data_IF_443590919425
#
_entry.id   IF_443590919425
#
_cell.length_a   1.000
_cell.length_b   1.000
_cell.length_c   1.000
_cell.angle_alpha   90.00
_cell.angle_beta   90.00
_cell.angle_gamma   90.00
#
_symmetry.space_group_name_H-M   'P 1'
#
loop_
_entity.id
_entity.type
_entity.pdbx_description
1 polymer ?
#
# COMPACT_ATOMS: atom_id res chain seq x y z
N UNK A 1 -12.82 -16.99 59.74
CA UNK A 1 -14.07 -18.19 58.82
C UNK A 1 -15.37 -17.14 59.31
N UNK A 2 -15.98 -16.28 58.58
CA UNK A 2 -17.57 -16.25 57.60
C UNK A 2 -17.83 -15.00 57.00
N UNK A 3 -17.97 -16.00 55.35
CA UNK A 3 -17.99 -15.18 54.44
C UNK A 3 -19.38 -14.90 54.61
N UNK A 4 -20.36 -13.67 54.61
CA UNK A 4 -21.25 -13.19 53.67
C UNK A 4 -21.32 -12.06 52.98
N UNK A 5 -21.11 -12.21 51.67
CA UNK A 5 -21.75 -11.73 50.17
C UNK A 5 -22.93 -11.43 50.91
N UNK A 6 -23.00 -9.93 50.43
CA UNK A 6 -24.96 -9.66 49.57
C UNK A 6 -24.69 -7.84 49.58
N UNK A 7 -24.21 -7.71 48.25
CA UNK A 7 -25.05 -6.54 47.46
C UNK A 7 -25.54 -5.15 48.57
N UNK A 8 -24.57 -4.19 47.98
CA UNK A 8 -25.88 -2.56 47.85
C UNK A 8 -24.91 -1.78 46.97
N UNK A 9 -25.14 -1.35 45.85
CA UNK A 9 -24.55 -0.35 44.53
C UNK A 9 -23.61 0.48 45.47
N UNK A 10 -23.15 0.94 44.28
CA UNK A 10 -22.94 2.38 43.75
C UNK A 10 -21.19 3.34 44.77
N UNK A 11 -20.23 2.57 44.03
CA UNK A 11 -19.19 3.29 43.50
C UNK A 11 -18.85 3.39 42.41
N UNK A 12 -19.29 4.45 41.40
CA UNK A 12 -18.57 4.34 40.03
C UNK A 12 -17.51 4.32 39.79
N UNK A 13 -16.58 2.60 39.84
CA UNK A 13 -15.32 2.64 39.30
C UNK A 13 -14.94 3.11 38.02
N UNK A 14 -15.18 4.83 37.74
CA UNK A 14 -14.45 5.78 36.66
C UNK A 14 -13.32 4.81 36.13
N UNK A 15 -13.27 3.38 35.42
CA UNK A 15 -12.04 3.32 34.91
C UNK A 15 -11.90 4.03 33.33
N UNK A 16 -11.33 5.27 33.63
CA UNK A 16 -10.50 6.09 31.98
C UNK A 16 -10.15 5.04 31.45
N UNK A 17 -10.61 3.99 30.66
CA UNK A 17 -9.59 3.56 29.82
C UNK A 17 -9.34 4.67 28.51
N UNK A 18 -7.87 5.23 28.93
CA UNK A 18 -7.53 5.93 28.21
C UNK A 18 -7.03 4.82 27.04
N UNK A 19 -8.20 4.99 26.12
CA UNK A 19 -8.24 4.45 24.92
C UNK A 19 -6.89 5.64 24.20
N UNK A 20 -5.39 5.33 24.27
CA UNK A 20 -5.11 5.73 23.38
C UNK A 20 -5.34 5.48 21.54
N UNK A 21 -6.62 5.66 21.21
CA UNK A 21 -6.44 5.68 19.73
C UNK A 21 -5.35 5.94 19.23
N UNK A 22 -4.59 5.57 19.07
CA UNK A 22 -3.45 5.45 17.51
C UNK A 22 -4.35 5.90 16.53
N UNK A 23 -5.13 6.98 16.31
CA UNK A 23 -5.40 7.25 14.95
C UNK A 23 -4.56 6.84 14.20
N UNK A 24 -4.41 5.48 13.59
CA UNK A 24 -3.40 5.32 12.05
C UNK A 24 -4.19 5.71 11.40
N UNK A 25 -3.73 6.74 10.65
CA UNK A 25 -4.03 7.76 9.17
C UNK A 25 -3.50 6.90 7.85
N UNK A 26 -4.83 6.52 7.40
CA UNK A 26 -4.63 6.37 5.95
C UNK A 26 -3.95 7.69 5.12
N UNK A 27 -3.16 7.12 3.95
CA UNK A 27 -2.57 8.52 3.37
C UNK A 27 -3.33 8.08 1.87
N UNK A 28 -4.04 9.01 1.12
CA UNK A 28 -4.21 8.65 -0.23
C UNK A 28 -3.17 9.45 -1.01
N UNK A 29 -2.32 8.21 -2.09
CA UNK A 29 -1.45 8.61 -2.95
C UNK A 29 -2.00 8.53 -4.43
N UNK A 30 -1.67 9.77 -5.04
CA UNK A 30 -2.17 10.13 -6.52
C UNK A 30 -0.54 9.85 -7.49
N UNK A 31 -0.84 9.09 -7.96
CA UNK A 31 0.29 9.04 -9.11
C UNK A 31 -0.41 9.03 -10.29
N UNK A 32 0.70 10.33 -11.10
CA UNK A 32 0.06 11.08 -12.20
C UNK A 32 1.05 10.66 -12.85
N UNK A 33 0.55 10.31 -14.32
CA UNK A 33 1.50 9.87 -15.55
C UNK A 33 1.67 11.39 -16.42
N UNK A 34 2.86 11.86 -16.63
CA UNK A 34 3.07 12.94 -17.40
C UNK A 34 4.32 13.12 -18.57
N UNK A 35 4.50 11.24 -18.61
CA UNK A 35 5.38 10.72 -19.46
C UNK A 35 4.24 10.92 -21.51
N UNK A 36 5.06 10.82 -21.95
CA UNK A 36 4.61 11.00 -23.53
C UNK A 36 4.25 9.61 -23.87
N UNK A 37 4.05 8.84 -23.08
CA UNK A 37 4.33 7.24 -23.54
C UNK A 37 3.63 6.53 -21.90
N UNK A 38 2.85 4.91 -22.07
CA UNK A 38 2.09 4.31 -20.97
C UNK A 38 3.73 4.17 -20.13
N UNK A 39 2.96 3.96 -18.66
CA UNK A 39 4.07 3.26 -17.64
C UNK A 39 2.85 2.84 -16.90
N UNK A 40 3.86 1.48 -16.17
CA UNK A 40 3.20 0.68 -15.30
C UNK A 40 3.80 0.88 -13.59
N UNK A 41 2.72 1.61 -12.77
CA UNK A 41 3.92 2.15 -11.29
C UNK A 41 3.71 0.62 -10.75
N UNK A 42 5.00 0.16 -10.01
CA UNK A 42 4.48 -0.67 -8.98
C UNK A 42 4.84 -0.48 -8.00
N UNK A 43 4.26 -1.27 -6.87
CA UNK A 43 4.03 -0.58 -5.04
C UNK A 43 4.32 -1.91 -4.41
N UNK A 44 4.92 -1.84 -3.49
CA UNK A 44 5.41 -2.71 -2.92
C UNK A 44 5.59 -2.08 -1.10
N UNK A 45 5.11 -3.10 -0.17
CA UNK A 45 4.99 -2.73 0.91
C UNK A 45 4.62 -3.59 1.94
N UNK A 46 4.37 -3.15 3.30
CA UNK A 46 3.96 -3.57 4.68
C UNK A 46 3.05 -3.16 5.48
N UNK A 47 1.53 -3.59 5.75
CA UNK A 47 1.53 -4.40 5.47
C UNK A 47 0.77 -4.72 4.20
N UNK A 48 0.52 -5.81 3.78
CA UNK A 48 0.12 -5.88 2.37
C UNK A 48 -0.75 -5.11 1.30
N UNK A 49 -0.74 -4.45 0.24
CA UNK A 49 -1.33 -3.78 -0.57
C UNK A 49 -2.37 -4.65 -1.10
N UNK A 50 -3.48 -3.78 -1.66
CA UNK A 50 -4.78 -4.21 -2.29
C UNK A 50 -4.39 -4.07 -3.73
N UNK A 51 -2.97 -3.02 -3.75
CA UNK A 51 -2.85 -3.14 -5.54
C UNK A 51 -1.20 -2.85 -5.19
N UNK A 52 -0.55 -3.54 -6.12
CA UNK A 52 0.84 -3.72 -6.64
C UNK A 52 1.60 -3.59 -7.23
N UNK A 53 0.52 -3.33 -8.52
CA UNK A 53 1.14 -2.85 -10.39
C UNK A 53 -0.47 -2.45 -11.14
N UNK A 54 0.04 -1.61 -11.60
CA UNK A 54 -0.81 -1.00 -12.58
C UNK A 54 -0.65 -0.14 -14.59
N UNK A 55 -1.53 -0.26 -15.07
CA UNK A 55 -1.24 0.19 -16.32
C UNK A 55 -1.61 1.92 -16.16
N UNK A 56 -0.86 2.83 -16.33
CA UNK A 56 -1.01 4.16 -16.81
C UNK A 56 -0.94 4.99 -18.23
N UNK A 57 -2.05 5.14 -18.72
CA UNK A 57 -1.66 5.79 -19.85
C UNK A 57 -1.25 7.26 -19.70
N UNK A 58 -0.57 7.57 -21.12
CA UNK A 58 -0.22 9.42 -20.74
C UNK A 58 -1.14 10.15 -20.51
N UNK A 59 -1.04 10.83 -19.58
CA UNK A 59 -1.97 12.03 -19.01
C UNK A 59 -2.91 11.55 -17.90
N UNK A 60 -2.64 10.08 -17.53
CA UNK A 60 -3.67 9.50 -16.48
C UNK A 60 -3.00 9.66 -15.43
N UNK A 61 -3.95 9.28 -14.68
CA UNK A 61 -4.04 9.55 -12.86
C UNK A 61 -4.36 8.22 -12.58
N UNK A 62 -3.65 8.02 -11.47
CA UNK A 62 -4.82 6.93 -10.58
C UNK A 62 -4.43 7.44 -8.60
N UNK A 63 -5.39 7.21 -8.00
CA UNK A 63 -5.48 7.33 -6.50
C UNK A 63 -5.87 5.80 -5.81
N UNK A 64 -5.17 6.15 -4.93
CA UNK A 64 -4.66 4.73 -3.79
C UNK A 64 -4.77 5.33 -2.26
N UNK A 65 -5.59 4.09 -1.47
CA UNK A 65 -4.73 4.43 -0.01
C UNK A 65 -3.99 3.49 0.38
N UNK A 66 -2.72 3.71 0.84
CA UNK A 66 -1.76 3.38 1.86
C UNK A 66 -2.78 2.55 3.17
N UNK A 67 -1.96 1.53 4.36
CA UNK A 67 -2.08 1.48 5.65
C UNK A 67 -2.17 2.05 6.28
N UNK A 68 -2.63 2.34 6.94
CA UNK A 68 -2.18 3.00 8.43
C UNK A 68 -1.71 2.81 9.10
N UNK A 69 0.28 3.68 9.00
CA UNK A 69 1.10 3.16 9.38
C UNK A 69 1.63 2.07 8.58
N UNK A 70 1.40 2.06 7.20
CA UNK A 70 2.57 1.31 6.34
C UNK A 70 3.77 1.44 5.80
N UNK A 71 4.72 0.95 5.43
CA UNK A 71 5.99 1.31 4.79
C UNK A 71 6.44 0.49 3.45
N UNK A 72 6.48 1.54 2.23
CA UNK A 72 7.03 1.02 1.60
C UNK A 72 7.48 1.64 0.12
N UNK A 73 7.94 1.09 -1.11
CA UNK A 73 8.44 1.69 -2.18
C UNK A 73 7.45 1.50 -3.25
N UNK A 74 7.30 3.07 -4.11
CA UNK A 74 6.80 3.10 -5.51
C UNK A 74 7.72 3.28 -6.66
N UNK A 75 7.62 2.54 -7.68
CA UNK A 75 8.13 3.23 -8.56
C UNK A 75 7.40 3.01 -10.22
N UNK A 76 8.45 3.86 -11.07
CA UNK A 76 7.71 3.66 -12.40
C UNK A 76 8.51 2.15 -13.43
N UNK A 77 7.64 1.48 -13.94
CA UNK A 77 8.14 0.78 -15.16
C UNK A 77 7.86 1.13 -16.24
N UNK A 78 7.93 1.08 -17.39
CA UNK A 78 8.33 1.20 -18.69
C UNK A 78 8.58 0.28 -19.95
N UNK A 79 8.16 0.23 -20.56
CA UNK A 79 8.50 -1.14 -21.74
C UNK A 79 8.03 -2.27 -21.82
N UNK A 80 6.63 -2.60 -20.95
CA UNK A 80 6.28 -3.11 -20.47
C UNK A 80 5.22 -3.95 -21.25
N UNK A 81 4.89 -5.24 -21.62
CA UNK A 81 4.12 -6.49 -22.44
C UNK A 81 3.07 -7.08 -21.43
N UNK A 82 2.19 -6.95 -21.25
CA UNK A 82 0.93 -8.56 -20.19
C UNK A 82 0.07 -8.71 -21.44
N UNK A 83 0.13 -10.04 -21.94
CA UNK A 83 -0.64 -10.49 -22.36
C UNK A 83 -2.66 -10.38 -21.93
N UNK A 84 -3.32 -10.86 -22.43
CA UNK A 84 -4.54 -10.77 -21.64
C UNK A 84 -4.89 -11.44 -20.16
N UNK A 85 -4.00 -12.02 -19.78
CA UNK A 85 -4.03 -12.84 -18.72
C UNK A 85 -3.56 -12.18 -17.78
N UNK A 86 -2.82 -11.13 -17.84
CA UNK A 86 -1.73 -9.99 -17.24
C UNK A 86 -0.09 -10.61 -17.00
N UNK A 87 -0.24 -11.61 -17.56
CA UNK A 87 1.17 -12.03 -17.70
C UNK A 87 2.39 -11.63 -18.87
N UNK A 88 3.91 -11.38 -18.11
CA UNK A 88 4.55 -10.65 -18.72
C UNK A 88 5.85 -9.98 -18.36
N UNK A 89 6.77 -9.02 -18.97
CA UNK A 89 7.11 -8.20 -18.08
C UNK A 89 7.66 -6.85 -18.67
N UNK A 90 8.66 -6.06 -18.08
CA UNK A 90 9.19 -5.15 -18.15
C UNK A 90 10.68 -5.01 -18.35
N UNK A 91 11.11 -4.17 -19.41
CA UNK A 91 12.41 -3.68 -19.37
C UNK A 91 12.57 -2.89 -18.81
N UNK A 92 12.31 -2.19 -18.16
CA UNK A 92 12.69 -0.88 -16.49
C UNK A 92 12.01 -1.21 -15.60
N UNK A 93 12.27 -0.99 -14.10
CA UNK A 93 11.32 -1.33 -13.21
C UNK A 93 11.16 -2.76 -13.09
N UNK A 94 11.19 -3.57 -13.88
CA UNK A 94 10.50 -5.25 -13.50
C UNK A 94 10.80 -5.42 -12.37
N UNK A 95 9.38 -6.51 -11.62
CA UNK A 95 9.52 -6.47 -10.31
C UNK A 95 9.56 -8.33 -10.19
N UNK A 96 9.61 -9.00 -11.20
CA UNK A 96 10.31 -10.88 -11.29
C UNK A 96 8.84 -11.77 -10.97
N UNK A 97 7.74 -10.77 -10.86
CA UNK A 97 6.64 -11.49 -10.16
C UNK A 97 6.25 -12.33 -12.17
N UNK A 98 6.09 -11.57 -12.86
CA UNK A 98 5.66 -12.44 -14.31
C UNK A 98 4.56 -11.84 -14.51
N UNK A 99 3.94 -10.85 -13.37
CA UNK A 99 2.26 -10.08 -13.83
C UNK A 99 2.70 -8.75 -13.92
N UNK A 100 1.05 -8.58 -13.89
CA UNK A 100 1.53 -6.83 -13.76
C UNK A 100 1.48 -6.67 -11.97
N UNK A 101 0.38 -7.24 -11.56
CA UNK A 101 1.11 -7.17 -9.74
C UNK A 101 2.65 -7.52 -9.44
N UNK A 102 3.01 -6.38 -8.65
CA UNK A 102 3.97 -7.42 -8.34
C UNK A 102 4.20 -8.09 -6.27
N UNK A 103 2.79 -8.20 -6.15
CA UNK A 103 2.56 -9.05 -5.21
C UNK A 103 3.94 -9.21 -4.13
N UNK A 104 4.27 -7.98 -3.88
CA UNK A 104 5.00 -7.34 -2.87
C UNK A 104 6.80 -7.88 -3.01
N UNK A 105 7.09 -8.14 -3.95
CA UNK A 105 8.07 -7.98 -4.93
C UNK A 105 8.54 -6.53 -4.71
N UNK A 106 9.93 -6.72 -5.20
CA UNK A 106 10.83 -5.14 -5.27
C UNK A 106 10.92 -5.21 -6.58
N UNK A 107 11.44 -4.15 -7.13
CA UNK A 107 12.21 -3.73 -8.58
C UNK A 107 13.59 -4.83 -8.53
N UNK A 108 13.52 -5.99 -9.75
CA UNK A 108 14.58 -6.82 -9.85
C UNK A 108 15.95 -5.85 -10.71
N UNK A 109 15.58 -4.57 -11.19
CA UNK A 109 16.19 -4.02 -12.13
C UNK A 109 16.65 -2.52 -11.30
N UNK A 110 17.89 -1.95 -11.75
CA UNK A 110 18.56 -0.65 -11.71
C UNK A 110 17.30 0.41 -11.82
N UNK A 111 16.46 0.95 -10.63
CA UNK A 111 15.67 2.01 -11.04
C UNK A 111 16.55 3.33 -11.44
N UNK A 112 16.14 3.99 -12.71
CA UNK A 112 16.79 5.37 -12.76
C UNK A 112 16.07 6.20 -11.50
N UNK A 113 17.15 6.73 -10.86
CA UNK A 113 16.59 7.85 -10.10
C UNK A 113 16.38 9.12 -10.79
N UNK A 114 14.98 9.90 -11.13
CA UNK A 114 15.03 10.52 -12.10
C UNK A 114 14.91 11.93 -10.88
N UNK A 115 16.09 12.17 -10.75
CA UNK A 115 16.76 13.96 -10.45
C UNK A 115 15.93 15.08 -11.25
N UNK A 116 15.76 15.93 -10.35
CA UNK A 116 14.80 17.35 -10.87
C UNK A 116 15.58 17.52 -11.86
#
# INVERSE_FOLDING_TARGET
MKHKQTLFQSFLLFCFFFSNGNGASQTTITVVNDCGFTVWPAISGSPDLDITGFELTEGSSRSFQTPANGTGRLWGRTGCSFNGSGHGSCKIGDCGSGQMECNGMMSVSMMAIIYP
#
